data_IF_390833150062
#
_entry.id   IF_390833150062
#
_cell.length_a   1.000
_cell.length_b   1.000
_cell.length_c   1.000
_cell.angle_alpha   90.00
_cell.angle_beta   90.00
_cell.angle_gamma   90.00
#
_symmetry.space_group_name_H-M   'P 1'
#
loop_
_entity.id
_entity.type
_entity.pdbx_description
1 polymer ?
#
# COMPACT_ATOMS: atom_id res chain seq x y z
N UNK A 1 -9.17 -8.56 25.47
CA UNK A 1 -9.40 -8.30 23.56
C UNK A 1 -8.19 -9.09 23.02
N UNK A 2 -8.69 -10.12 22.59
CA UNK A 2 -7.40 -11.27 21.55
C UNK A 2 -6.76 -10.42 20.84
N UNK A 3 -5.77 -10.21 20.82
CA UNK A 3 -4.38 -9.96 19.95
C UNK A 3 -4.53 -10.67 18.86
N UNK A 4 -5.58 -10.13 17.43
CA UNK A 4 -5.20 -10.60 16.19
C UNK A 4 -3.78 -10.97 15.74
N UNK A 5 -3.51 -12.38 16.12
CA UNK A 5 -2.32 -12.94 15.54
C UNK A 5 -1.79 -12.22 13.61
N UNK A 6 -1.08 -11.04 13.84
CA UNK A 6 -1.28 -10.64 12.44
C UNK A 6 -1.00 -11.53 11.10
N UNK A 7 -0.44 -12.70 11.26
CA UNK A 7 0.39 -13.53 10.02
C UNK A 7 -0.84 -13.91 9.09
N UNK A 8 -2.22 -14.44 9.54
CA UNK A 8 -3.19 -14.95 8.78
C UNK A 8 -4.36 -13.84 8.34
N UNK A 9 -4.31 -12.77 9.03
CA UNK A 9 -5.33 -11.65 9.61
C UNK A 9 -4.91 -10.36 8.69
N UNK A 10 -3.63 -10.33 7.76
CA UNK A 10 -3.37 -9.35 6.95
C UNK A 10 -3.26 -10.05 5.72
N UNK A 11 -3.86 -9.56 4.64
CA UNK A 11 -3.18 -9.93 3.05
C UNK A 11 -3.31 -8.85 2.14
N UNK A 12 -2.57 -8.63 0.81
CA UNK A 12 -2.13 -7.73 0.24
C UNK A 12 -1.59 -8.54 -1.56
N UNK A 13 -2.77 -8.26 -2.31
CA UNK A 13 -2.87 -8.69 -2.91
C UNK A 13 -2.49 -7.31 -4.48
N UNK A 14 -1.74 -7.77 -5.57
CA UNK A 14 -1.51 -6.53 -6.64
C UNK A 14 -1.46 -7.33 -7.99
N UNK A 15 -2.25 -6.40 -8.86
CA UNK A 15 -3.13 -7.19 -9.70
C UNK A 15 -2.74 -8.85 -9.82
N UNK A 16 -3.95 -8.97 -9.22
CA UNK A 16 -3.88 -10.66 -8.95
C UNK A 16 -3.41 -11.07 -8.62
N UNK A 17 -1.74 -10.97 -7.95
CA UNK A 17 -1.03 -11.68 -7.54
C UNK A 17 -0.95 -11.88 -5.98
N UNK A 18 -0.95 -12.35 -5.27
CA UNK A 18 -1.14 -12.77 -4.22
C UNK A 18 0.43 -12.33 -3.54
N UNK A 19 0.36 -11.25 -2.60
CA UNK A 19 1.97 -11.05 -2.18
C UNK A 19 2.08 -11.96 -0.84
N UNK A 20 1.22 -12.47 -0.24
CA UNK A 20 1.59 -12.87 1.49
C UNK A 20 2.55 -13.63 1.78
N UNK A 21 2.96 -14.43 0.79
CA UNK A 21 4.20 -15.36 0.70
C UNK A 21 5.70 -14.74 0.45
N UNK A 22 5.38 -13.40 0.44
CA UNK A 22 6.59 -12.75 -0.02
C UNK A 22 6.86 -11.31 1.14
N UNK A 23 6.37 -11.67 1.83
CA UNK A 23 5.81 -10.26 3.30
C UNK A 23 6.15 -10.54 4.27
N UNK A 24 7.27 -9.54 5.01
CA UNK A 24 7.59 -9.82 6.52
C UNK A 24 6.82 -8.38 6.93
N UNK A 25 6.84 -8.06 6.22
CA UNK A 25 6.59 -6.44 6.57
C UNK A 25 5.64 -5.31 5.81
N UNK A 26 3.98 -5.37 6.38
CA UNK A 26 2.93 -4.61 5.69
C UNK A 26 2.93 -3.28 6.78
N UNK A 27 2.46 -2.10 6.30
CA UNK A 27 2.33 -0.88 7.15
C UNK A 27 1.37 -0.22 5.84
N UNK A 28 0.20 -0.11 6.68
CA UNK A 28 -0.61 1.22 5.69
C UNK A 28 -0.88 2.48 6.41
N UNK A 29 -0.59 3.48 5.67
CA UNK A 29 -0.63 4.87 5.90
C UNK A 29 -2.09 5.95 5.06
N UNK A 30 -2.94 6.09 6.36
CA UNK A 30 -3.71 6.89 5.75
C UNK A 30 -3.28 8.21 6.31
N UNK A 31 -3.40 9.41 5.26
CA UNK A 31 -3.24 10.48 5.44
C UNK A 31 -4.39 11.48 5.17
N UNK A 32 -4.71 12.43 5.92
CA UNK A 32 -5.43 13.70 5.17
C UNK A 32 -5.24 14.69 5.67
N UNK A 33 -4.62 15.38 4.36
CA UNK A 33 -4.36 16.56 4.70
C UNK A 33 -5.03 17.86 5.07
N UNK A 34 -4.22 18.92 6.07
CA UNK A 34 -4.98 19.80 7.02
C UNK A 34 -4.69 20.82 6.67
N UNK A 35 -5.76 21.56 6.01
CA UNK A 35 -6.01 22.99 4.90
C UNK A 35 -6.18 23.93 6.13
N UNK A 36 -4.95 24.66 6.50
CA UNK A 36 -4.99 26.32 7.46
C UNK A 36 -5.83 27.24 6.29
N UNK A 37 -7.03 27.63 6.94
CA UNK A 37 -8.18 28.64 5.93
C UNK A 37 -7.94 30.04 6.71
N UNK A 38 -7.06 30.25 7.35
CA UNK A 38 -6.90 31.47 8.22
C UNK A 38 -7.40 32.95 7.37
N UNK A 39 -8.08 33.73 7.88
CA UNK A 39 -8.26 34.87 7.10
C UNK A 39 -8.35 36.23 8.12
N UNK A 40 -7.94 37.51 7.53
CA UNK A 40 -7.19 38.48 8.34
C UNK A 40 -8.61 38.81 9.66
N UNK A 41 -9.64 38.20 9.05
CA UNK A 41 -10.62 38.28 10.39
C UNK A 41 -11.24 37.51 11.56
N UNK A 42 -10.25 36.48 11.02
CA UNK A 42 -10.48 35.48 11.75
C UNK A 42 -10.09 35.39 13.32
N UNK A 43 -11.09 34.96 14.12
CA UNK A 43 -10.72 34.96 15.72
C UNK A 43 -10.23 34.04 16.86
N UNK A 44 -10.64 32.74 15.65
CA UNK A 44 -10.03 31.52 16.05
C UNK A 44 -9.13 30.51 14.84
N UNK A 45 -8.68 29.44 15.20
CA UNK A 45 -8.04 28.97 14.01
C UNK A 45 -9.16 27.55 13.50
N UNK A 46 -8.88 27.80 12.22
CA UNK A 46 -9.69 27.07 11.30
C UNK A 46 -9.25 26.30 10.31
N UNK A 47 -9.79 24.89 10.64
CA UNK A 47 -8.94 24.13 10.01
C UNK A 47 -10.06 23.65 8.54
N UNK A 48 -9.32 22.88 7.18
CA UNK A 48 -10.75 22.05 6.80
C UNK A 48 -9.68 21.17 6.26
N UNK A 49 -10.44 19.52 5.96
CA UNK A 49 -9.69 18.60 5.60
C UNK A 49 -9.49 18.55 3.70
N UNK A 50 -8.28 18.26 3.41
CA UNK A 50 -7.69 18.19 2.24
C UNK A 50 -7.98 16.75 1.59
N UNK A 51 -7.44 16.60 0.25
CA UNK A 51 -7.74 15.33 -0.40
C UNK A 51 -6.55 14.21 0.66
N UNK A 52 -7.45 12.94 0.83
CA UNK A 52 -7.03 11.48 1.54
C UNK A 52 -5.85 11.17 0.56
N UNK A 53 -4.72 10.63 1.24
CA UNK A 53 -3.07 10.10 0.18
C UNK A 53 -3.23 8.75 0.91
N UNK A 54 -2.51 8.08 0.25
CA UNK A 54 -3.02 6.58 1.07
C UNK A 54 -1.67 5.65 0.00
N UNK A 55 -0.64 5.23 1.30
CA UNK A 55 0.27 4.47 0.65
C UNK A 55 0.53 3.10 1.54
N UNK A 56 1.15 2.47 1.02
CA UNK A 56 1.34 1.06 1.73
C UNK A 56 3.09 0.54 1.39
N UNK A 57 3.42 0.62 2.67
CA UNK A 57 5.13 -0.31 2.83
C UNK A 57 4.89 -1.22 3.32
N UNK A 58 5.80 -2.29 1.96
CA UNK A 58 6.30 -3.77 2.09
C UNK A 58 7.54 -3.65 1.80
N UNK A 59 8.04 -5.45 2.85
CA UNK A 59 9.20 -5.42 2.84
C UNK A 59 9.29 -6.81 2.96
N UNK A 60 9.96 -7.67 2.31
CA UNK A 60 9.87 -9.17 2.87
C UNK A 60 10.85 -9.69 2.09
N UNK A 61 11.67 -10.86 2.20
CA UNK A 61 12.35 -11.69 1.28
C UNK A 61 12.15 -11.99 -0.33
N UNK A 62 12.98 -11.79 -0.74
CA UNK A 62 13.28 -11.74 -2.00
C UNK A 62 12.80 -13.10 -2.77
N UNK A 63 12.12 -13.18 -4.05
CA UNK A 63 12.10 -14.21 -4.93
C UNK A 63 11.31 -13.92 -6.12
N UNK A 64 11.68 -14.98 -7.35
CA UNK A 64 11.54 -14.30 -8.74
C UNK A 64 10.61 -14.24 -8.71
N UNK A 65 9.49 -14.70 -8.25
CA UNK A 65 7.58 -14.36 -8.59
C UNK A 65 7.64 -13.49 -8.54
N UNK A 66 7.67 -12.85 -6.95
CA UNK A 66 7.77 -11.65 -6.41
C UNK A 66 8.18 -10.50 -7.51
N UNK A 67 9.40 -10.57 -8.02
CA UNK A 67 10.03 -9.68 -8.85
C UNK A 67 9.76 -9.57 -10.36
N UNK A 68 8.64 -10.87 -10.47
CA UNK A 68 8.16 -10.77 -12.11
C UNK A 68 6.62 -10.15 -11.76
N UNK A 69 6.45 -10.05 -10.49
CA UNK A 69 4.81 -9.57 -10.39
C UNK A 69 4.88 -7.90 -10.35
N UNK A 70 6.22 -7.59 -9.88
CA UNK A 70 6.55 -5.98 -9.04
C UNK A 70 7.39 -5.28 -10.69
N UNK A 71 8.24 -5.53 -10.66
CA UNK A 71 9.64 -5.25 -12.13
C UNK A 71 8.99 -4.51 -13.18
N UNK A 72 8.01 -5.40 -13.76
CA UNK A 72 7.66 -5.00 -15.13
C UNK A 72 7.22 -3.39 -14.79
N UNK A 73 6.61 -3.19 -13.52
CA UNK A 73 5.56 -1.68 -13.04
C UNK A 73 6.46 -0.85 -13.11
N UNK A 74 7.73 -1.14 -12.30
CA UNK A 74 8.87 -0.23 -12.01
C UNK A 74 9.85 0.14 -12.94
N UNK A 75 10.04 -0.76 -14.04
CA UNK A 75 10.68 -0.31 -15.67
C UNK A 75 10.02 0.28 -16.45
N UNK A 76 8.61 -0.09 -15.97
CA UNK A 76 7.51 0.78 -17.32
C UNK A 76 6.59 0.68 -16.55
N UNK A 77 6.27 2.20 -15.66
CA UNK A 77 4.98 2.52 -14.84
C UNK A 77 3.85 2.18 -16.21
N UNK A 78 3.09 1.42 -15.31
CA UNK A 78 1.66 1.27 -16.21
C UNK A 78 0.71 2.32 -16.23
N UNK A 79 0.30 2.40 -17.47
CA UNK A 79 -0.70 3.59 -18.12
C UNK A 79 -2.14 3.13 -17.83
N UNK A 80 -2.11 1.88 -17.29
CA UNK A 80 -3.35 1.68 -16.08
C UNK A 80 -2.84 1.40 -15.00
N UNK A 81 -2.98 2.37 -14.00
CA UNK A 81 -2.64 1.95 -12.41
C UNK A 81 -3.29 -0.05 -12.06
N UNK A 82 -2.71 -0.80 -11.20
CA UNK A 82 -2.85 -1.68 -10.92
C UNK A 82 -3.96 -2.24 -9.64
N UNK A 83 -4.88 -3.04 -10.05
CA UNK A 83 -5.61 -3.33 -8.72
C UNK A 83 -4.82 -3.55 -7.60
N UNK A 84 -5.35 -3.76 -6.42
CA UNK A 84 -5.04 -3.33 -4.95
C UNK A 84 -5.93 -3.88 -4.30
N UNK A 85 -6.25 -5.17 -3.69
CA UNK A 85 -6.80 -5.70 -2.67
C UNK A 85 -5.69 -5.49 -1.43
N UNK A 86 -6.37 -4.56 0.08
CA UNK A 86 -5.86 -4.58 1.08
C UNK A 86 -6.81 -5.28 2.06
N UNK A 87 -6.08 -6.64 2.99
CA UNK A 87 -7.53 -6.24 4.24
C UNK A 87 -7.03 -6.85 5.71
N UNK A 88 -7.51 -6.49 6.74
CA UNK A 88 -6.85 -6.71 7.80
C UNK A 88 -8.28 -7.36 9.07
N UNK A 89 -8.20 -8.25 9.69
CA UNK A 89 -8.81 -9.11 10.36
C UNK A 89 -8.83 -10.29 9.82
N UNK A 90 -9.73 -11.71 10.91
CA UNK A 90 -9.80 -12.64 11.07
C UNK A 90 -11.34 -12.79 9.47
N UNK A 91 -11.31 -14.02 9.18
CA UNK A 91 -12.24 -14.39 8.20
C UNK A 91 -13.66 -14.23 8.76
N UNK A 92 -14.39 -14.04 8.34
CA UNK A 92 -15.90 -12.85 9.05
C UNK A 92 -15.86 -12.01 9.66
N UNK A 93 -14.88 -11.10 9.92
CA UNK A 93 -14.84 -9.59 10.43
C UNK A 93 -13.43 -9.06 9.91
N UNK A 94 -13.20 -8.90 8.71
CA UNK A 94 -11.81 -8.45 7.71
C UNK A 94 -13.08 -7.23 7.39
N UNK A 95 -11.96 -5.97 7.40
CA UNK A 95 -12.02 -4.55 6.77
C UNK A 95 -11.24 -5.17 5.47
N UNK A 96 -11.87 -5.13 4.04
CA UNK A 96 -11.36 -5.08 3.03
C UNK A 96 -11.16 -3.41 2.36
N UNK A 97 -10.30 -3.37 1.63
CA UNK A 97 -10.32 -2.29 1.06
C UNK A 97 -9.90 -2.54 -0.60
N UNK A 98 -10.56 -1.89 -1.15
CA UNK A 98 -9.61 -2.71 -2.89
C UNK A 98 -9.86 -1.60 -3.82
N UNK A 99 -8.92 -0.94 -4.16
CA UNK A 99 -8.15 -0.29 -5.21
C UNK A 99 -8.59 -0.71 -6.47
N UNK A 100 -9.69 -0.29 -7.34
CA UNK A 100 -9.81 -0.79 -8.75
C UNK A 100 -8.91 -0.36 -9.68
N UNK A 101 -7.99 -0.90 -10.57
CA UNK A 101 -7.16 -0.53 -11.41
C UNK A 101 -7.96 0.25 -12.52
N UNK A 102 -7.56 1.17 -12.97
CA UNK A 102 -8.23 2.58 -14.03
C UNK A 102 -7.15 3.73 -14.15
N UNK A 103 -7.19 4.15 -15.20
CA UNK A 103 -6.14 5.61 -15.38
C UNK A 103 -6.25 6.32 -14.35
N UNK A 104 -6.82 6.52 -13.24
CA UNK A 104 -7.35 7.40 -12.18
C UNK A 104 -6.96 6.77 -10.52
N UNK A 105 -7.51 5.60 -10.58
CA UNK A 105 -7.78 4.50 -9.55
C UNK A 105 -6.73 3.06 -9.52
N UNK A 106 -6.30 3.16 -8.43
CA UNK A 106 -5.09 1.87 -8.30
C UNK A 106 -3.91 2.07 -7.81
N UNK A 107 -3.33 1.11 -7.76
CA UNK A 107 -1.71 1.45 -7.19
C UNK A 107 -0.31 1.26 -8.27
N UNK A 108 0.30 1.92 -8.02
CA UNK A 108 1.44 1.34 -8.72
C UNK A 108 3.01 1.41 -7.49
N UNK A 109 3.78 0.08 -7.73
CA UNK A 109 4.66 0.42 -6.90
C UNK A 109 5.62 1.75 -7.24
N UNK A 110 6.59 2.33 -6.19
CA UNK A 110 7.59 3.17 -6.07
C UNK A 110 8.71 2.69 -5.32
N UNK A 111 9.69 2.85 -5.45
CA UNK A 111 11.19 2.84 -4.62
C UNK A 111 11.32 1.46 -4.37
N UNK A 112 10.92 0.75 -5.25
CA UNK A 112 11.50 -0.93 -4.96
C UNK A 112 13.03 -1.19 -5.43
N UNK A 113 13.91 -1.57 -3.95
CA UNK A 113 15.12 -1.99 -3.94
C UNK A 113 15.21 -3.40 -3.27
N UNK A 114 16.04 -3.91 -4.16
CA UNK A 114 16.85 -5.44 -4.08
C UNK A 114 17.86 -5.28 -3.06
N UNK A 115 17.62 -5.59 -1.74
CA UNK A 115 18.99 -5.62 -0.81
C UNK A 115 19.56 -7.06 -0.98
N UNK A 116 21.07 -6.61 -1.53
CA UNK A 116 21.59 -8.36 -1.71
C UNK A 116 23.51 -7.99 -0.61
N UNK A 117 23.42 -6.85 0.00
CA UNK A 117 24.71 -6.54 0.83
C UNK A 117 25.50 -7.64 1.08
N UNK A 118 24.76 -8.66 1.79
CA UNK A 118 25.25 -10.10 2.46
C UNK A 118 24.68 -11.10 0.84
N UNK A 119 26.16 -11.32 -0.16
CA UNK A 119 25.59 -12.69 -0.96
C UNK A 119 25.28 -13.47 -0.08
N UNK A 120 25.53 -14.37 0.79
CA UNK A 120 25.50 -15.50 1.71
C UNK A 120 24.32 -14.89 2.48
N UNK A 121 23.67 -14.04 2.82
CA UNK A 121 22.31 -14.05 3.86
C UNK A 121 20.93 -13.86 2.81
N UNK A 122 19.47 -14.02 3.28
CA UNK A 122 19.04 -13.52 2.66
C UNK A 122 18.56 -12.44 2.11
N UNK A 123 18.39 -12.14 0.59
CA UNK A 123 17.91 -11.45 -0.56
C UNK A 123 16.72 -11.17 0.04
N UNK A 124 16.43 -9.56 0.52
CA UNK A 124 15.75 -8.95 0.93
C UNK A 124 14.95 -7.81 -0.08
N UNK A 125 13.73 -7.25 0.19
CA UNK A 125 12.71 -6.26 -0.79
C UNK A 125 12.34 -5.39 -0.68
N UNK A 126 12.31 -4.19 -0.24
CA UNK A 126 11.42 -3.12 0.21
C UNK A 126 10.37 -2.85 -1.29
N UNK A 127 9.78 -2.06 -1.08
CA UNK A 127 8.80 -0.94 -1.69
C UNK A 127 7.89 -0.27 -1.36
N UNK A 128 7.01 1.25 -1.69
CA UNK A 128 5.81 1.58 -1.87
C UNK A 128 5.41 1.45 -2.78
N UNK A 129 4.01 0.52 -2.25
CA UNK A 129 2.61 1.10 -3.33
C UNK A 129 1.90 2.36 -2.82
N UNK A 130 2.01 3.22 -4.22
CA UNK A 130 1.52 4.50 -4.13
C UNK A 130 0.02 4.04 -4.52
N UNK A 131 -1.20 5.03 -3.74
CA UNK A 131 -2.24 4.85 -4.25
C UNK A 131 -3.05 5.80 -4.58
N UNK A 132 -3.78 6.08 -5.52
CA UNK A 132 -4.70 6.67 -6.06
C UNK A 132 -6.31 6.56 -6.30
N UNK A 133 -6.64 7.20 -6.08
CA UNK A 133 -8.45 7.48 -5.80
C UNK A 133 -8.73 6.81 -4.71
N UNK A 134 -9.94 6.88 -4.01
CA UNK A 134 -10.53 6.38 -2.77
C UNK A 134 -10.91 4.73 -3.10
N UNK A 135 -10.42 3.74 -2.12
CA UNK A 135 -10.80 2.58 -1.99
C UNK A 135 -12.79 2.20 -1.93
N UNK A 136 -12.47 1.10 -2.35
CA UNK A 136 -14.34 0.40 -2.18
C UNK A 136 -14.29 -0.65 -0.62
N UNK A 137 -14.64 -0.01 0.40
CA UNK A 137 -14.48 -0.70 1.93
C UNK A 137 -15.70 -1.62 1.81
N UNK A 138 -15.22 -3.02 1.96
CA UNK A 138 -16.19 -3.76 2.44
C UNK A 138 -16.00 -4.57 4.06
#
# INVERSE_FOLDING_TARGET
MSRTAAKENVGLTYNSVDLRAHLNSVSMEDVVEVIESMTFASTAIEKGAGAPSFKISVGGPWSKTLHQAVAPDTLTPPTTLRTLVYYVGPSGSRVTRTWTGSATVGAFISNYKIDATDPKGDIVWTGTLELSGLPVES
#
